data_IF_823680744273
#
_entry.id   IF_823680744273
#
_cell.length_a   1.000
_cell.length_b   1.000
_cell.length_c   1.000
_cell.angle_alpha   90.00
_cell.angle_beta   90.00
_cell.angle_gamma   90.00
#
_symmetry.space_group_name_H-M   'P 1'
#
loop_
_entity.id
_entity.type
_entity.pdbx_description
1 polymer ?
#
# COMPACT_ATOMS: atom_id res chain seq x y z
N UNK A 1 11.72 29.65 -69.78
CA UNK A 1 11.99 28.88 -69.18
C UNK A 1 11.57 29.41 -67.98
N UNK A 2 10.94 28.27 -67.38
CA UNK A 2 10.28 28.15 -65.81
C UNK A 2 11.47 27.44 -64.81
N UNK A 3 11.48 28.00 -63.60
CA UNK A 3 12.43 27.44 -62.41
C UNK A 3 11.26 26.79 -61.63
N UNK A 4 11.75 25.55 -61.47
CA UNK A 4 11.33 24.39 -60.74
C UNK A 4 11.79 24.84 -58.98
N UNK A 5 10.73 24.43 -58.53
CA UNK A 5 11.20 24.82 -56.86
C UNK A 5 10.74 23.68 -56.42
N UNK A 6 12.09 22.71 -56.07
CA UNK A 6 11.77 21.63 -55.15
C UNK A 6 10.84 21.82 -53.49
N UNK A 7 10.17 21.05 -53.42
CA UNK A 7 9.98 21.36 -51.85
C UNK A 7 10.35 20.43 -51.29
N UNK A 8 10.83 20.66 -49.99
CA UNK A 8 11.75 19.60 -49.49
C UNK A 8 10.75 19.47 -48.40
N UNK A 9 10.07 17.52 -47.84
CA UNK A 9 8.97 17.35 -46.87
C UNK A 9 9.99 16.85 -45.80
N UNK A 10 10.04 17.98 -44.72
CA UNK A 10 10.85 17.37 -43.44
C UNK A 10 9.87 16.40 -42.68
N UNK A 11 9.81 15.46 -42.80
CA UNK A 11 8.96 14.57 -41.56
C UNK A 11 9.84 14.41 -40.14
N UNK A 12 9.38 15.53 -39.76
CA UNK A 12 9.41 15.30 -38.12
C UNK A 12 8.91 13.97 -37.83
N UNK A 13 9.82 12.63 -37.66
CA UNK A 13 9.76 11.62 -36.47
C UNK A 13 9.67 11.54 -35.42
N UNK A 14 8.13 12.29 -34.99
CA UNK A 14 8.43 12.13 -33.11
C UNK A 14 8.37 10.65 -32.59
N UNK A 15 9.72 10.25 -32.23
CA UNK A 15 10.38 9.16 -31.39
C UNK A 15 9.57 9.25 -30.01
N UNK A 16 8.67 8.42 -29.90
CA UNK A 16 8.11 8.02 -27.99
C UNK A 16 9.20 7.35 -27.91
N UNK A 17 10.54 7.51 -27.71
CA UNK A 17 11.51 7.04 -27.03
C UNK A 17 10.86 7.01 -25.81
N UNK A 18 10.73 5.62 -24.71
CA UNK A 18 11.11 5.46 -23.49
C UNK A 18 11.93 6.66 -23.07
N UNK A 19 12.30 6.96 -21.72
CA UNK A 19 13.65 7.53 -21.03
C UNK A 19 14.60 6.23 -21.05
N UNK A 20 15.91 6.23 -20.98
CA UNK A 20 16.41 5.18 -19.99
C UNK A 20 16.17 4.98 -18.67
N UNK A 21 16.28 3.56 -18.51
CA UNK A 21 16.02 3.49 -17.30
C UNK A 21 17.04 4.27 -15.78
N UNK A 22 17.90 3.92 -16.21
CA UNK A 22 18.92 5.21 -15.93
C UNK A 22 18.65 6.50 -14.80
N UNK A 23 17.61 7.07 -16.37
CA UNK A 23 17.58 8.04 -15.83
C UNK A 23 15.85 8.86 -15.11
N UNK A 24 15.00 7.85 -14.67
CA UNK A 24 14.14 7.64 -14.17
C UNK A 24 14.28 8.33 -12.72
N UNK A 25 13.25 9.29 -12.41
CA UNK A 25 13.81 10.16 -10.65
C UNK A 25 13.70 8.81 -9.78
N UNK A 26 13.87 9.12 -8.78
CA UNK A 26 13.69 8.00 -7.62
C UNK A 26 12.39 7.59 -7.42
N UNK A 27 12.61 6.24 -6.89
CA UNK A 27 10.88 6.35 -5.44
C UNK A 27 10.43 7.44 -4.86
N UNK A 28 9.26 7.59 -4.67
CA UNK A 28 8.49 8.37 -3.68
C UNK A 28 8.77 8.09 -2.13
N UNK A 29 9.23 8.70 -1.27
CA UNK A 29 9.14 8.50 0.30
C UNK A 29 7.99 9.41 0.39
N UNK A 30 8.02 8.95 1.87
CA UNK A 30 6.91 9.87 2.67
C UNK A 30 7.47 10.91 2.98
N UNK A 31 7.12 11.95 2.78
CA UNK A 31 7.52 13.65 3.83
C UNK A 31 8.04 13.29 5.35
N UNK A 32 8.98 14.14 5.59
CA UNK A 32 9.31 14.06 7.13
C UNK A 32 8.05 14.90 7.79
N UNK A 33 7.54 14.50 7.89
CA UNK A 33 6.21 14.88 9.31
C UNK A 33 7.01 16.42 9.93
N UNK A 34 6.39 17.22 10.08
CA UNK A 34 6.75 18.51 11.61
C UNK A 34 6.30 17.86 12.69
N UNK A 35 6.85 18.59 13.91
CA UNK A 35 6.29 18.35 15.03
C UNK A 35 4.71 18.79 15.21
N UNK A 36 4.17 18.36 15.89
CA UNK A 36 2.97 18.31 16.57
C UNK A 36 2.43 19.49 16.85
N UNK A 37 1.44 20.26 15.94
CA UNK A 37 0.47 21.10 16.25
C UNK A 37 -0.57 20.76 16.56
N UNK A 38 -1.16 19.71 16.61
CA UNK A 38 -2.53 19.53 17.53
C UNK A 38 -1.93 18.20 18.19
N UNK A 39 -3.12 18.25 19.01
CA UNK A 39 -3.36 16.71 20.05
C UNK A 39 -3.80 16.00 19.04
N UNK A 40 -3.46 14.79 18.57
CA UNK A 40 -3.92 13.80 17.90
C UNK A 40 -5.38 13.50 18.46
N UNK A 41 -5.83 13.03 17.72
CA UNK A 41 -7.63 11.99 17.70
C UNK A 41 -7.04 10.88 18.71
N UNK A 42 -8.30 10.47 19.01
CA UNK A 42 -8.62 9.17 19.56
C UNK A 42 -7.66 8.41 20.43
N UNK A 43 -6.54 7.69 20.79
CA UNK A 43 -6.30 7.00 21.43
C UNK A 43 -4.76 6.27 20.88
N UNK A 44 -3.48 7.20 22.15
CA UNK A 44 -2.59 6.89 21.76
C UNK A 44 -2.06 5.60 22.39
N UNK A 45 -1.61 4.30 21.97
CA UNK A 45 -0.76 3.17 22.78
C UNK A 45 0.65 2.79 22.10
N UNK A 46 1.26 3.00 23.41
CA UNK A 46 2.66 2.45 22.89
C UNK A 46 2.95 1.36 22.25
N UNK A 47 3.82 1.29 21.57
CA UNK A 47 3.78 -0.03 20.59
C UNK A 47 4.97 -0.80 20.39
N UNK A 48 6.13 0.31 20.39
CA UNK A 48 7.61 0.12 20.57
C UNK A 48 7.90 0.95 19.14
N UNK A 49 10.04 0.99 19.19
CA UNK A 49 10.12 1.89 18.33
C UNK A 49 9.92 1.49 16.76
N UNK A 50 10.06 2.42 15.81
CA UNK A 50 9.62 2.66 14.40
C UNK A 50 8.55 1.96 13.79
N UNK A 51 7.70 1.81 14.16
CA UNK A 51 6.32 1.20 13.70
C UNK A 51 6.24 1.23 12.37
N UNK A 52 6.63 0.37 11.24
CA UNK A 52 6.49 0.79 9.93
C UNK A 52 5.32 0.13 8.81
N UNK A 53 4.63 -1.05 9.05
CA UNK A 53 3.77 -2.27 8.80
C UNK A 53 2.52 -1.99 10.10
N UNK A 54 1.58 -1.98 9.10
CA UNK A 54 0.20 -2.46 10.40
C UNK A 54 -0.89 -3.12 9.15
N UNK A 55 -1.63 -4.35 9.56
CA UNK A 55 -2.95 -5.00 9.50
C UNK A 55 -3.20 -5.26 10.72
N UNK A 56 -5.09 -4.97 10.09
CA UNK A 56 -5.85 -5.64 11.23
C UNK A 56 -6.98 -6.87 11.17
N UNK A 57 -6.62 -7.97 12.19
CA UNK A 57 -7.70 -9.02 11.43
C UNK A 57 -9.08 -8.90 12.16
N UNK A 58 -10.25 -9.08 10.88
CA UNK A 58 -10.97 -9.25 11.72
C UNK A 58 -11.92 -10.36 12.81
N UNK A 59 -11.21 -11.14 12.58
CA UNK A 59 -11.63 -12.52 13.00
C UNK A 59 -10.88 -12.84 14.61
N UNK A 60 -9.67 -12.25 14.62
CA UNK A 60 -8.80 -12.45 16.31
C UNK A 60 -9.57 -11.12 17.14
N UNK A 61 -9.64 -10.02 15.97
CA UNK A 61 -9.75 -8.83 16.80
C UNK A 61 -8.19 -8.21 17.15
N UNK A 62 -7.01 -8.56 16.22
CA UNK A 62 -5.44 -7.95 16.76
C UNK A 62 -5.36 -7.34 15.58
N UNK A 63 -4.35 -6.40 15.57
CA UNK A 63 -3.90 -5.69 15.02
C UNK A 63 -2.14 -5.74 14.75
N UNK A 64 -2.02 -6.49 13.92
CA UNK A 64 -0.16 -6.84 13.48
C UNK A 64 0.10 -5.42 13.68
N UNK A 65 1.63 -4.95 14.02
CA UNK A 65 2.01 -3.86 13.90
C UNK A 65 4.24 -4.52 13.36
N UNK A 66 4.16 -3.77 12.44
CA UNK A 66 6.09 -4.15 12.68
C UNK A 66 6.61 -3.30 12.71
N UNK A 67 7.82 -3.72 13.68
CA UNK A 67 8.77 -2.68 14.53
C UNK A 67 10.01 -2.62 14.02
N UNK A 68 10.88 -1.86 14.00
CA UNK A 68 12.10 -1.95 13.66
C UNK A 68 13.39 -1.46 14.84
N UNK A 69 14.22 -2.23 14.73
CA UNK A 69 14.94 -1.89 16.08
C UNK A 69 14.91 -1.69 17.55
N UNK A 70 14.23 -3.31 18.01
CA UNK A 70 14.23 -4.63 17.32
C UNK A 70 13.39 -4.81 16.48
N UNK A 71 13.66 -5.36 15.54
CA UNK A 71 12.72 -6.09 14.71
C UNK A 71 12.08 -7.30 15.09
N UNK A 72 10.59 -7.07 15.18
CA UNK A 72 9.46 -7.86 15.76
C UNK A 72 8.25 -7.53 15.28
N UNK A 73 7.05 -8.49 15.60
CA UNK A 73 5.34 -8.01 15.21
C UNK A 73 5.12 -8.20 16.50
N UNK A 74 4.64 -7.19 16.83
CA UNK A 74 4.01 -6.89 17.93
C UNK A 74 2.56 -7.17 17.73
N UNK A 75 1.33 -8.00 18.50
CA UNK A 75 -0.09 -7.80 17.98
C UNK A 75 -0.75 -7.18 19.09
N UNK A 76 -1.20 -6.47 19.03
CA UNK A 76 -2.15 -5.49 20.01
C UNK A 76 -3.52 -5.78 19.57
N UNK A 77 -3.90 -5.29 20.88
CA UNK A 77 -5.87 -5.85 21.02
C UNK A 77 -6.35 -4.42 20.33
N UNK A 78 -7.12 -4.73 19.08
CA UNK A 78 -7.76 -3.89 18.71
C UNK A 78 -8.68 -3.75 19.40
N UNK A 79 -9.18 -3.71 20.97
CA UNK A 79 -10.37 -3.20 20.71
C UNK A 79 -9.66 -2.61 22.23
N UNK A 80 -8.90 -2.92 23.51
CA UNK A 80 -7.86 -2.97 24.64
C UNK A 80 -6.39 -1.98 24.12
N UNK A 81 -6.36 -2.32 23.02
CA UNK A 81 -5.27 -1.58 22.87
C UNK A 81 -4.04 -2.23 23.37
N UNK A 82 -3.96 -3.35 24.31
CA UNK A 82 -3.00 -3.95 25.06
C UNK A 82 -2.30 -5.01 23.90
N UNK A 83 -1.14 -4.84 23.51
CA UNK A 83 -0.19 -5.32 23.47
C UNK A 83 -0.09 -7.19 23.72
N UNK A 84 -0.67 -7.58 23.38
CA UNK A 84 -0.97 -9.33 23.75
C UNK A 84 0.27 -9.75 23.30
N UNK A 85 1.33 -10.01 22.36
CA UNK A 85 2.28 -10.60 22.26
C UNK A 85 3.28 -9.77 21.39
N UNK A 86 4.77 -10.16 21.45
CA UNK A 86 5.36 -9.24 21.04
C UNK A 86 6.38 -11.14 19.74
N UNK A 87 6.43 -10.54 18.48
CA UNK A 87 7.02 -12.07 17.82
C UNK A 87 8.74 -11.34 17.11
N UNK A 88 9.61 -12.18 17.66
CA UNK A 88 10.84 -11.40 17.22
C UNK A 88 10.76 -12.16 15.68
N UNK A 89 11.06 -10.67 14.81
CA UNK A 89 11.93 -11.44 13.75
C UNK A 89 12.63 -11.73 13.27
N UNK A 90 13.38 -12.28 12.29
CA UNK A 90 15.09 -12.47 11.89
C UNK A 90 15.35 -11.40 11.28
N UNK A 91 14.43 -10.48 9.96
CA UNK A 91 14.81 -9.02 9.62
C UNK A 91 13.72 -8.32 9.30
N UNK A 92 14.19 -7.22 8.92
CA UNK A 92 13.32 -5.58 9.18
C UNK A 92 12.04 -6.32 8.72
N UNK A 93 10.86 -5.63 9.00
CA UNK A 93 9.40 -5.86 8.33
C UNK A 93 8.91 -4.68 7.65
N UNK A 94 8.40 -4.65 6.48
CA UNK A 94 8.07 -3.63 5.47
C UNK A 94 6.62 -3.55 6.08
N UNK A 95 6.25 -3.67 4.53
CA UNK A 95 4.04 -3.44 4.43
C UNK A 95 3.54 -4.83 5.02
N UNK A 96 3.00 -4.70 5.68
CA UNK A 96 1.97 -5.83 6.06
C UNK A 96 0.80 -6.27 5.58
N UNK A 97 -0.04 -7.38 5.36
CA UNK A 97 -0.71 -7.88 4.54
C UNK A 97 -1.66 -8.98 5.65
N UNK A 98 -2.67 -9.59 5.46
CA UNK A 98 -3.29 -10.74 5.91
C UNK A 98 -3.38 -11.69 4.33
N UNK A 99 -3.26 -13.54 4.60
CA UNK A 99 -3.50 -13.85 3.96
C UNK A 99 -5.27 -14.61 3.88
N UNK A 100 -5.52 -13.82 4.90
CA UNK A 100 -7.04 -13.68 5.13
C UNK A 100 -7.48 -13.42 6.43
N UNK A 101 -8.84 -13.98 6.68
CA UNK A 101 -8.98 -13.62 8.19
C UNK A 101 -8.93 -14.51 9.15
N UNK A 102 -8.05 -14.29 10.16
CA UNK A 102 -7.43 -15.42 11.13
C UNK A 102 -6.30 -15.34 10.43
N UNK A 103 -5.64 -14.92 9.57
CA UNK A 103 -4.03 -15.19 9.39
C UNK A 103 -3.82 -16.20 8.45
N UNK A 104 -2.26 -16.39 8.03
CA UNK A 104 -1.43 -15.55 8.45
C UNK A 104 -1.57 -14.14 8.20
N UNK A 105 -0.59 -13.47 8.86
CA UNK A 105 0.16 -12.53 8.62
C UNK A 105 1.12 -12.44 7.54
N UNK A 106 1.65 -11.46 6.35
CA UNK A 106 2.15 -11.66 5.38
C UNK A 106 2.92 -10.53 6.07
N UNK A 107 4.76 -10.96 6.37
CA UNK A 107 5.50 -10.18 6.19
C UNK A 107 6.79 -10.11 5.64
N UNK A 108 6.84 -9.25 4.65
CA UNK A 108 7.64 -8.65 3.56
C UNK A 108 9.04 -8.45 4.28
N UNK A 109 9.82 -9.50 4.23
CA UNK A 109 11.09 -9.15 5.30
C UNK A 109 12.48 -8.60 4.02
N UNK A 110 12.48 -7.16 4.49
CA UNK A 110 13.37 -6.95 2.99
C UNK A 110 14.48 -7.27 2.79
N UNK A 111 15.55 -6.98 4.03
CA UNK A 111 17.00 -7.61 4.04
C UNK A 111 17.17 -8.74 4.11
N UNK A 112 15.79 -9.85 4.09
CA UNK A 112 16.18 -11.28 4.35
C UNK A 112 15.69 -11.78 2.49
N UNK A 113 15.05 -10.95 1.69
CA UNK A 113 14.71 -11.76 0.52
C UNK A 113 14.03 -12.95 0.62
N UNK A 114 12.91 -12.72 1.59
CA UNK A 114 12.17 -13.14 2.23
C UNK A 114 10.28 -13.20 2.52
N UNK A 115 9.45 -14.29 2.55
CA UNK A 115 7.95 -13.73 3.17
C UNK A 115 8.04 -14.62 4.09
N UNK A 116 7.99 -13.97 5.70
CA UNK A 116 7.47 -14.41 6.74
C UNK A 116 5.85 -14.79 6.81
N UNK A 117 5.49 -15.55 7.47
CA UNK A 117 3.75 -15.99 7.34
C UNK A 117 3.67 -16.14 8.98
N UNK A 118 3.59 -15.49 9.63
CA UNK A 118 3.23 -15.05 10.86
C UNK A 118 2.05 -15.81 11.38
N UNK A 119 1.74 -16.65 11.98
CA UNK A 119 0.35 -16.85 12.69
C UNK A 119 -0.40 -16.57 13.28
N UNK A 120 -1.25 -16.52 13.67
CA UNK A 120 -2.34 -15.69 14.51
C UNK A 120 -3.47 -16.21 15.11
N UNK A 121 -3.51 -16.37 16.57
CA UNK A 121 -2.59 -15.58 17.48
C UNK A 121 -1.44 -15.95 17.99
N UNK A 122 -1.12 -17.20 17.53
CA UNK A 122 0.15 -18.11 18.08
C UNK A 122 1.39 -17.58 17.75
N UNK A 123 1.81 -16.70 16.72
CA UNK A 123 2.96 -15.88 16.47
C UNK A 123 4.06 -16.96 16.02
N UNK A 124 3.82 -18.29 15.61
CA UNK A 124 4.46 -19.05 14.50
C UNK A 124 4.67 -18.81 13.88
N UNK A 125 6.16 -18.65 12.66
CA UNK A 125 6.36 -18.68 11.77
C UNK A 125 6.73 -19.50 10.62
N UNK A 126 6.33 -19.29 9.68
CA UNK A 126 6.72 -20.09 8.63
C UNK A 126 7.41 -18.95 7.50
N UNK A 127 8.38 -19.54 6.47
CA UNK A 127 9.52 -18.62 5.72
C UNK A 127 9.52 -19.17 4.44
N UNK A 128 9.20 -18.11 3.58
CA UNK A 128 9.40 -18.48 1.98
C UNK A 128 10.17 -17.76 1.30
N UNK A 129 11.45 -18.25 0.44
CA UNK A 129 12.02 -16.92 -0.06
C UNK A 129 11.36 -16.32 -1.30
N UNK A 130 11.92 -15.27 -1.70
CA UNK A 130 11.56 -14.32 -2.61
C UNK A 130 12.15 -13.52 -3.65
N UNK A 131 11.66 -12.82 -4.24
CA UNK A 131 13.31 -12.15 -5.13
C UNK A 131 13.41 -11.11 -3.94
N UNK A 132 14.46 -9.93 -4.64
CA UNK A 132 15.46 -9.41 -3.93
C UNK A 132 14.34 -8.19 -3.29
N UNK A 133 15.21 -7.99 -2.01
CA UNK A 133 13.88 -6.68 -1.02
C UNK A 133 12.61 -6.40 -1.03
N UNK A 134 11.63 -7.91 -0.90
CA UNK A 134 10.39 -8.10 -0.47
C UNK A 134 9.99 -6.63 -0.38
N UNK A 135 8.67 -5.67 -0.70
CA UNK A 135 7.75 -4.73 0.00
C UNK A 135 6.98 -4.96 0.35
N UNK A 136 5.76 -5.52 -0.42
CA UNK A 136 4.66 -5.77 0.08
C UNK A 136 4.53 -7.07 -0.15
N UNK A 137 2.96 -7.84 0.24
CA UNK A 137 2.76 -8.52 -0.49
C UNK A 137 1.08 -8.99 -0.43
N UNK A 138 0.42 -9.42 -1.11
CA UNK A 138 -1.01 -9.45 -1.39
C UNK A 138 -1.54 -10.89 -1.42
N UNK A 139 -2.23 -11.48 -0.82
CA UNK A 139 -3.07 -12.66 -1.02
C UNK A 139 -4.37 -12.48 -1.84
N UNK A 140 -4.50 -13.38 -3.05
CA UNK A 140 -5.24 -13.43 -4.12
C UNK A 140 -5.71 -15.24 -4.87
N UNK A 141 -7.27 -14.87 -4.46
CA UNK A 141 -7.56 -16.77 -4.54
C UNK A 141 -6.67 -17.69 -3.24
N UNK A 142 -6.04 -18.71 -3.46
CA UNK A 142 -5.48 -19.48 -3.04
C UNK A 142 -3.64 -19.33 -3.05
N UNK A 143 -3.69 -17.73 -3.71
CA UNK A 143 -2.32 -18.12 -3.85
C UNK A 143 -1.61 -16.63 -3.04
N UNK A 144 -0.41 -16.51 -2.57
CA UNK A 144 -0.13 -15.23 -2.28
C UNK A 144 1.44 -14.67 -3.35
N UNK A 145 1.08 -13.16 -3.46
CA UNK A 145 1.76 -12.33 -4.44
C UNK A 145 2.54 -11.50 -3.47
N UNK A 146 4.09 -11.18 -3.96
CA UNK A 146 4.69 -10.51 -3.26
C UNK A 146 5.74 -9.53 -4.46
N UNK A 147 5.84 -8.26 -3.92
CA UNK A 147 6.30 -7.33 -4.99
C UNK A 147 7.75 -7.73 -4.28
N UNK A 148 8.86 -7.96 -5.20
CA UNK A 148 9.80 -7.67 -4.99
C UNK A 148 10.68 -6.29 -5.31
N UNK A 149 11.14 -5.74 -4.92
CA UNK A 149 10.78 -4.03 -5.16
C UNK A 149 12.15 -4.19 -5.88
N UNK A 150 13.57 -5.00 -5.76
CA UNK A 150 14.53 -4.69 -6.55
C UNK A 150 14.80 -5.92 -7.78
N UNK A 151 14.32 -6.95 -7.34
CA UNK A 151 14.35 -7.72 -8.47
C UNK A 151 13.37 -7.46 -9.54
N UNK A 152 12.17 -6.67 -9.48
CA UNK A 152 11.36 -6.47 -10.65
C UNK A 152 10.30 -7.07 -10.70
N UNK A 153 10.13 -8.38 -9.94
CA UNK A 153 9.12 -9.46 -10.34
C UNK A 153 8.25 -9.18 -8.96
N UNK A 154 7.32 -10.08 -9.26
CA UNK A 154 6.26 -10.90 -8.22
C UNK A 154 6.30 -12.20 -7.92
N UNK A 155 7.01 -12.42 -6.63
CA UNK A 155 7.06 -13.67 -6.36
C UNK A 155 5.74 -14.17 -5.73
N UNK A 156 5.45 -15.49 -6.48
CA UNK A 156 4.18 -15.84 -6.56
C UNK A 156 4.09 -17.13 -5.42
N UNK A 157 3.51 -17.36 -4.17
CA UNK A 157 3.45 -18.42 -3.66
C UNK A 157 2.34 -19.08 -3.69
N UNK A 158 2.11 -20.66 -3.70
CA UNK A 158 0.58 -21.45 -3.46
C UNK A 158 1.11 -22.29 -2.66
N UNK A 159 0.36 -22.86 -1.43
CA UNK A 159 0.15 -23.26 -0.48
C UNK A 159 1.69 -23.23 0.46
N UNK A 160 1.84 -21.45 1.05
CA UNK A 160 3.12 -20.84 1.24
C UNK A 160 4.46 -21.46 0.43
N UNK A 161 4.75 -22.14 -0.63
CA UNK A 161 5.39 -22.55 -1.58
C UNK A 161 6.19 -21.64 -2.91
N UNK A 162 6.73 -21.10 -3.19
CA UNK A 162 7.22 -20.07 -4.13
C UNK A 162 7.08 -21.16 -5.76
N UNK A 163 6.21 -20.92 -6.65
CA UNK A 163 6.18 -21.77 -7.65
C UNK A 163 6.40 -20.69 -8.87
N UNK A 164 6.22 -19.67 -9.08
CA UNK A 164 7.05 -19.08 -10.18
C UNK A 164 7.23 -17.49 -9.64
N UNK A 165 7.84 -16.92 -10.77
CA UNK A 165 7.66 -15.06 -10.74
C UNK A 165 7.65 -14.59 -12.00
N UNK A 166 7.11 -13.65 -11.90
CA UNK A 166 6.30 -12.88 -12.82
C UNK A 166 7.08 -11.25 -12.75
N UNK A 167 7.35 -11.38 -14.16
CA UNK A 167 8.20 -9.64 -14.45
C UNK A 167 7.11 -8.76 -14.17
N UNK A 168 7.49 -7.62 -13.74
CA UNK A 168 6.55 -5.88 -13.32
C UNK A 168 7.78 -4.71 -14.54
N UNK A 169 6.80 -3.83 -14.58
CA UNK A 169 7.61 -2.68 -14.67
C UNK A 169 8.51 -2.10 -12.86
N UNK A 170 9.58 -1.45 -13.18
CA UNK A 170 10.71 -1.22 -12.01
C UNK A 170 10.17 -0.61 -10.68
N UNK A 171 10.72 -1.82 -9.68
CA UNK A 171 10.54 -0.74 -8.54
C UNK A 171 9.27 -1.63 -8.09
N UNK A 172 8.34 -2.47 -8.20
CA UNK A 172 6.93 -3.14 -7.75
C UNK A 172 6.93 -2.78 -6.03
N UNK A 173 5.90 -2.04 -5.59
CA UNK A 173 6.38 -1.80 -4.75
C UNK A 173 4.70 -2.29 -3.83
N UNK A 174 3.73 -1.18 -3.32
CA UNK A 174 2.33 -1.46 -3.36
C UNK A 174 1.48 -2.61 -4.03
N UNK A 175 1.12 -3.35 -3.25
CA UNK A 175 0.38 -4.32 -4.61
C UNK A 175 -1.42 -4.46 -3.40
N UNK A 176 -2.29 -5.35 -4.14
CA UNK A 176 -3.37 -5.12 -3.90
C UNK A 176 -4.14 -5.92 -4.56
N UNK A 177 -5.06 -7.14 -4.04
CA UNK A 177 -6.31 -7.74 -4.55
C UNK A 177 -7.22 -7.22 -5.46
N UNK A 178 -7.41 -7.28 -6.63
CA UNK A 178 -8.48 -6.75 -7.45
C UNK A 178 -10.06 -7.83 -7.75
N UNK A 179 -10.99 -7.93 -8.41
CA UNK A 179 -11.63 -8.37 -8.76
C UNK A 179 -12.08 -10.20 -8.00
N UNK A 180 -12.64 -9.80 -6.59
CA UNK A 180 -12.52 -11.16 -5.63
C UNK A 180 -11.43 -12.06 -5.95
N UNK A 181 -10.14 -11.48 -5.93
CA UNK A 181 -9.03 -12.54 -5.94
C UNK A 181 -8.73 -12.70 -7.13
N UNK A 182 -9.65 -12.43 -8.39
CA UNK A 182 -8.80 -13.24 -9.64
C UNK A 182 -7.49 -12.33 -10.45
N UNK A 183 -7.55 -10.96 -10.06
CA UNK A 183 -6.77 -10.17 -10.24
C UNK A 183 -5.86 -9.30 -8.81
N UNK A 184 -4.55 -9.29 -9.63
CA UNK A 184 -3.72 -7.78 -8.31
C UNK A 184 -3.45 -6.91 -9.30
N UNK A 185 -3.68 -5.96 -8.39
CA UNK A 185 -2.82 -4.44 -8.93
C UNK A 185 -1.22 -4.29 -8.37
N UNK A 186 -0.22 -4.10 -9.39
CA UNK A 186 0.87 -3.94 -8.46
C UNK A 186 1.32 -2.14 -8.96
N UNK A 187 1.61 -1.70 -8.09
CA UNK A 187 2.25 -0.14 -8.45
C UNK A 187 4.06 -0.16 -8.44
N UNK A 188 4.17 -0.10 -9.45
CA UNK A 188 5.66 0.09 -9.51
C UNK A 188 6.10 1.78 -9.49
N UNK A 189 6.83 1.84 -8.71
CA UNK A 189 6.93 3.56 -8.00
C UNK A 189 8.00 3.74 -8.86
N UNK A 190 8.86 3.05 -9.02
CA UNK A 190 10.28 3.96 -10.06
C UNK A 190 9.89 4.12 -11.43
N UNK A 191 9.23 3.42 -11.91
CA UNK A 191 8.41 3.47 -13.80
C UNK A 191 7.27 4.26 -13.30
N UNK A 192 6.51 4.57 -12.61
CA UNK A 192 5.48 5.14 -12.42
C UNK A 192 4.17 4.68 -12.63
N UNK A 193 3.93 3.54 -12.94
CA UNK A 193 2.69 2.86 -13.39
C UNK A 193 2.24 2.07 -12.37
N UNK A 194 0.51 1.62 -12.93
CA UNK A 194 0.13 0.48 -11.99
C UNK A 194 0.13 -0.58 -12.97
N UNK A 195 0.47 -1.62 -12.82
CA UNK A 195 -0.28 -2.94 -14.01
C UNK A 195 -1.26 -3.74 -13.30
N UNK A 196 -1.78 -4.58 -13.55
CA UNK A 196 -2.62 -5.35 -13.39
C UNK A 196 -2.10 -7.12 -13.76
N UNK A 197 -2.66 -8.19 -13.03
CA UNK A 197 -2.09 -9.64 -13.69
C UNK A 197 -3.44 -10.25 -13.05
N UNK A 198 -3.25 -11.32 -14.12
CA UNK A 198 -4.33 -12.56 -13.65
C UNK A 198 -3.62 -13.38 -12.92
N UNK A 199 -4.26 -13.59 -11.97
CA UNK A 199 -4.11 -14.52 -10.31
C UNK A 199 -3.26 -15.50 -11.12
N UNK A 200 -4.79 -16.65 -12.34
CA UNK A 200 -4.39 -17.84 -12.60
C UNK A 200 -3.34 -18.17 -13.45
N UNK A 201 -2.88 -17.26 -14.91
CA UNK A 201 -2.11 -17.20 -15.46
C UNK A 201 -0.92 -16.76 -15.87
N UNK A 202 -1.03 -16.03 -14.31
CA UNK A 202 -0.02 -15.31 -14.06
C UNK A 202 0.54 -13.83 -15.60
N UNK A 203 -0.79 -13.58 -16.51
CA UNK A 203 -0.36 -12.73 -17.46
C UNK A 203 -0.95 -11.41 -16.97
N UNK A 204 -0.08 -10.35 -17.46
CA UNK A 204 -0.73 -8.86 -17.25
C UNK A 204 -1.71 -8.47 -17.78
N UNK A 205 -2.75 -8.40 -17.44
CA UNK A 205 -3.96 -8.03 -18.10
C UNK A 205 -4.11 -6.05 -18.28
N UNK A 206 -3.61 -5.33 -17.96
CA UNK A 206 -3.70 -4.22 -17.85
C UNK A 206 -2.27 -3.16 -17.46
N UNK A 207 -2.48 -2.07 -17.70
CA UNK A 207 -1.04 -0.98 -17.58
C UNK A 207 -1.59 0.42 -17.82
N UNK A 208 -1.73 0.94 -16.58
CA UNK A 208 -1.75 2.65 -16.88
C UNK A 208 -0.95 3.77 -15.96
N UNK A 209 -0.63 4.71 -16.43
CA UNK A 209 0.12 6.09 -15.87
C UNK A 209 0.02 5.60 -14.40
N UNK A 210 0.51 6.21 -12.99
CA UNK A 210 0.21 6.60 -11.67
C UNK A 210 0.80 7.45 -11.26
N UNK A 211 0.69 8.66 -11.99
CA UNK A 211 1.09 10.05 -11.52
C UNK A 211 2.28 10.34 -11.07
N UNK A 212 3.15 11.14 -10.26
CA UNK A 212 4.19 11.61 -10.41
C UNK A 212 5.57 10.97 -9.67
N UNK A 213 4.48 10.60 -7.90
CA UNK A 213 5.56 9.66 -7.53
C UNK A 213 4.11 8.67 -6.15
N UNK A 214 4.09 7.73 -7.29
CA UNK A 214 3.02 6.47 -6.72
C UNK A 214 3.80 5.64 -5.56
N UNK A 215 2.47 5.48 -4.36
CA UNK A 215 3.13 4.73 -3.20
C UNK A 215 2.33 3.32 -3.22
N UNK A 216 1.30 3.37 -2.82
CA UNK A 216 0.61 2.24 -2.31
C UNK A 216 -0.85 2.24 -2.64
N UNK A 217 -2.04 1.25 -2.80
CA UNK A 217 -2.81 1.22 -3.81
C UNK A 217 -3.85 0.32 -2.74
N UNK A 218 -4.85 0.25 -2.95
CA UNK A 218 -6.33 -0.17 -2.61
C UNK A 218 -7.28 -0.41 -3.24
N UNK A 219 -8.06 -1.38 -3.52
CA UNK A 219 -9.07 -2.14 -4.44
C UNK A 219 -10.84 -1.56 -3.49
N UNK A 220 -11.69 -1.24 -3.78
CA UNK A 220 -13.12 -1.33 -3.21
C UNK A 220 -13.83 -3.00 -3.47
N UNK A 221 -12.65 -3.90 -4.22
CA UNK A 221 -13.11 -5.15 -4.56
C UNK A 221 -13.87 -5.32 -5.74
N UNK A 222 -14.46 -4.13 -6.07
CA UNK A 222 -15.22 -4.04 -7.49
C UNK A 222 -14.78 -3.27 -8.75
N UNK A 223 -15.17 -1.93 -8.21
CA UNK A 223 -14.62 -1.50 -10.14
C UNK A 223 -13.91 -0.32 -9.66
N UNK A 224 -13.24 0.01 -8.81
CA UNK A 224 -11.76 0.90 -8.39
C UNK A 224 -11.02 0.70 -7.72
N UNK A 225 -10.11 0.77 -8.29
CA UNK A 225 -8.43 1.27 -7.56
C UNK A 225 -8.06 2.42 -7.22
N UNK A 226 -7.53 2.46 -6.09
CA UNK A 226 -7.30 3.96 -5.38
C UNK A 226 -5.79 4.17 -5.37
N UNK A 227 -4.97 4.97 -5.97
CA UNK A 227 -3.13 4.76 -5.83
C UNK A 227 -3.13 5.76 -4.65
N UNK A 228 -2.46 6.41 -4.03
CA UNK A 228 -1.44 7.31 -3.35
C UNK A 228 -0.29 7.88 -4.23
N UNK A 229 -0.17 9.28 -4.74
CA UNK A 229 0.28 9.84 -5.76
C UNK A 229 0.68 10.79 -4.36
N UNK A 230 1.93 9.90 -3.88
CA UNK A 230 2.84 10.86 -2.87
C UNK A 230 3.37 12.50 -3.14
N UNK A 231 4.15 12.32 -4.29
CA UNK A 231 4.61 13.44 -4.99
C UNK A 231 3.77 13.91 -5.35
N UNK A 232 3.00 13.67 -6.43
CA UNK A 232 1.66 14.33 -7.06
C UNK A 232 1.07 15.52 -5.64
N UNK A 233 0.87 14.89 -4.52
CA UNK A 233 0.30 15.33 -3.72
C UNK A 233 -1.69 14.77 -4.53
N UNK A 234 -1.75 13.56 -4.20
CA UNK A 234 -3.08 13.41 -4.39
C UNK A 234 -3.71 12.00 -4.64
N UNK A 235 -4.83 11.22 -4.62
CA UNK A 235 -5.27 10.45 -4.69
C UNK A 235 -5.98 9.99 -6.53
N UNK A 236 -5.07 8.80 -7.05
CA UNK A 236 -5.82 8.64 -7.94
C UNK A 236 -6.35 7.32 -7.96
N UNK A 237 -7.65 7.44 -9.13
CA UNK A 237 -9.07 6.84 -9.10
C UNK A 237 -9.08 5.71 -10.23
N UNK A 238 -8.94 4.88 -10.12
CA UNK A 238 -8.65 3.99 -11.76
C UNK A 238 -10.36 3.02 -11.70
N UNK A 239 -10.76 3.22 -13.12
CA UNK A 239 -11.57 2.18 -13.38
C UNK A 239 -11.15 0.90 -13.78
N UNK A 240 -11.67 -0.15 -13.31
CA UNK A 240 -10.99 -1.46 -13.61
C UNK A 240 -11.63 -2.26 -14.94
N UNK A 241 -12.70 -1.42 -15.36
CA UNK A 241 -13.54 -2.06 -16.24
C UNK A 241 -13.87 -1.32 -17.61
N UNK A 242 -13.80 -1.71 -19.01
CA UNK A 242 -13.57 -2.35 -19.66
C UNK A 242 -12.31 -2.85 -19.43
N UNK A 243 -11.72 -1.99 -19.20
CA UNK A 243 -9.94 -1.45 -18.90
C UNK A 243 -9.46 -0.82 -17.62
N UNK A 244 -8.01 -0.74 -17.37
CA UNK A 244 -7.65 -0.01 -16.71
C UNK A 244 -7.60 1.14 -16.55
N UNK A 245 -8.07 2.06 -16.48
CA UNK A 245 -8.40 3.67 -17.08
C UNK A 245 -7.89 4.84 -15.71
N UNK A 246 -7.36 5.74 -15.95
CA UNK A 246 -7.03 6.36 -14.65
C UNK A 246 -8.38 7.56 -15.01
N UNK A 247 -9.13 7.51 -14.49
CA UNK A 247 -10.70 8.32 -14.55
C UNK A 247 -10.54 9.38 -13.97
N UNK A 248 -9.55 9.78 -12.05
CA UNK A 248 -9.79 11.18 -11.54
C UNK A 248 -8.13 10.98 -11.54
N UNK A 249 -8.04 12.02 -10.85
CA UNK A 249 -6.93 12.90 -9.47
C UNK A 249 -7.40 13.32 -8.59
N UNK A 250 -8.07 13.25 -7.68
CA UNK A 250 -8.59 13.89 -6.67
C UNK A 250 -7.39 14.36 -5.49
N UNK A 251 -7.25 15.90 -5.76
CA UNK A 251 -6.12 16.62 -5.01
C UNK A 251 -6.57 15.99 -3.56
N UNK A 252 -5.53 15.78 -3.00
CA UNK A 252 -4.58 15.18 -1.39
C UNK A 252 -3.55 16.19 -1.36
N UNK A 253 -3.34 17.19 -0.89
CA UNK A 253 -1.82 17.74 -0.81
C UNK A 253 -1.36 17.15 0.72
N UNK A 254 0.17 17.11 0.94
CA UNK A 254 0.74 17.18 2.26
C UNK A 254 1.29 15.47 2.19
N UNK A 255 1.49 15.03 1.13
CA UNK A 255 2.24 13.42 0.89
C UNK A 255 1.67 12.86 1.35
N UNK A 256 0.44 12.74 0.32
CA UNK A 256 -0.53 11.17 1.01
C UNK A 256 0.82 9.82 0.46
N UNK A 257 0.29 8.95 1.76
CA UNK A 257 1.03 7.86 1.69
C UNK A 257 0.30 6.83 2.20
N UNK A 258 0.10 6.05 3.44
CA UNK A 258 -0.49 4.90 4.05
C UNK A 258 -1.85 5.07 3.64
N UNK A 259 -2.56 4.03 3.23
CA UNK A 259 -4.30 4.10 2.45
C UNK A 259 -4.74 2.43 3.37
N UNK A 260 -5.93 2.77 3.27
CA UNK A 260 -6.80 1.68 3.52
C UNK A 260 -7.98 1.83 3.54
N UNK A 261 -8.73 0.79 3.44
CA UNK A 261 -10.44 0.91 2.92
C UNK A 261 -10.94 -0.20 3.34
N UNK A 262 -11.80 0.78 4.08
CA UNK A 262 -13.28 -0.21 5.01
C UNK A 262 -14.55 -0.20 3.43
N UNK A 263 -14.33 -1.38 3.21
CA UNK A 263 -15.42 -1.87 2.04
C UNK A 263 -16.72 -1.82 2.60
N UNK A 264 -17.12 -2.35 4.15
CA UNK A 264 -18.21 -2.73 4.40
C UNK A 264 -18.81 -1.26 4.50
N UNK A 265 -18.18 0.14 5.04
CA UNK A 265 -18.79 0.75 5.34
C UNK A 265 -18.32 2.13 4.01
N UNK A 266 -17.47 1.40 2.95
CA UNK A 266 -17.60 2.67 1.84
C UNK A 266 -16.45 3.61 1.93
N UNK A 267 -15.21 3.20 2.66
CA UNK A 267 -14.61 4.85 3.02
C UNK A 267 -12.97 4.22 3.53
N UNK A 268 -12.32 5.53 2.49
CA UNK A 268 -11.02 5.38 2.66
C UNK A 268 -10.69 6.23 3.42
N UNK A 269 -9.00 5.85 3.81
CA UNK A 269 -8.62 6.41 4.40
C UNK A 269 -7.68 7.02 4.43
N UNK A 270 -6.66 7.65 4.40
CA UNK A 270 -5.38 8.16 3.73
C UNK A 270 -4.34 8.49 4.56
N UNK A 271 -3.28 8.68 4.64
CA UNK A 271 -2.29 9.49 5.95
C UNK A 271 -1.32 10.76 4.75
N UNK A 272 -1.38 11.36 5.36
CA UNK A 272 -0.51 12.52 5.24
C UNK A 272 1.01 12.90 6.02
N UNK A 273 1.59 13.01 5.68
CA UNK A 273 2.76 12.68 6.53
C UNK A 273 3.18 14.20 6.63
N UNK A 274 3.16 15.09 5.87
CA UNK A 274 3.87 16.23 5.62
C UNK A 274 2.73 17.10 7.14
N UNK A 275 1.49 16.26 6.70
CA UNK A 275 0.60 17.49 7.85
C UNK A 275 0.29 16.73 9.47
N UNK A 276 0.60 15.72 9.66
CA UNK A 276 0.11 14.98 10.52
C UNK A 276 -0.88 14.55 11.06
N UNK A 277 -1.67 14.30 9.46
CA UNK A 277 -3.13 13.76 8.95
C UNK A 277 -3.37 12.90 8.70
N UNK A 278 -4.46 12.51 8.83
CA UNK A 278 -5.69 11.39 8.14
C UNK A 278 -6.90 11.94 7.80
N UNK A 279 -7.23 11.32 6.66
CA UNK A 279 -8.51 11.96 5.55
C UNK A 279 -9.07 11.14 5.17
N UNK A 280 -10.15 10.89 5.30
CA UNK A 280 -11.32 10.29 5.32
C UNK A 280 -12.15 10.54 4.22
N UNK A 281 -12.56 9.24 3.23
CA UNK A 281 -12.79 9.87 2.27
C UNK A 281 -13.88 8.58 2.08
N UNK A 282 -15.62 9.32 1.08
CA UNK A 282 -15.92 8.03 0.41
C UNK A 282 -15.30 7.62 -0.66
N UNK A 283 -15.65 6.15 -0.25
CA UNK A 283 -15.22 5.05 -1.62
C UNK A 283 -16.01 5.48 -2.67
N UNK A 284 -15.11 5.31 -4.57
CA UNK A 284 -15.85 5.28 -5.26
C UNK A 284 -15.61 5.88 -6.30
N UNK A 285 -16.11 6.07 -7.45
CA UNK A 285 -15.34 7.27 -9.21
C UNK A 285 -15.22 8.79 -8.66
N UNK A 286 -15.82 9.06 -7.62
CA UNK A 286 -15.62 10.37 -7.10
C UNK A 286 -15.68 10.56 -5.76
N UNK A 287 -14.27 10.08 -5.15
CA UNK A 287 -14.10 10.50 -3.33
C UNK A 287 -14.69 11.64 -3.01
N UNK A 288 -15.29 11.57 -1.71
CA UNK A 288 -15.78 13.20 -1.36
C UNK A 288 -15.20 12.97 0.10
N UNK A 289 -14.78 14.47 0.70
CA UNK A 289 -14.13 14.42 1.81
C UNK A 289 -15.45 13.91 2.95
N UNK A 290 -14.91 13.19 4.02
CA UNK A 290 -16.09 13.21 5.00
C UNK A 290 -15.80 13.79 6.22
N UNK A 291 -14.27 13.50 6.37
CA UNK A 291 -13.94 13.82 8.16
C UNK A 291 -12.05 13.78 7.70
N UNK A 292 -11.22 14.58 8.49
CA UNK A 292 -9.82 14.82 9.07
C UNK A 292 -9.61 14.53 10.46
N UNK A 293 -8.42 13.50 10.51
CA UNK A 293 -8.23 13.36 11.96
C UNK A 293 -6.55 14.03 12.14
N UNK A 294 -6.13 14.67 13.00
CA UNK A 294 -4.60 15.00 13.65
C UNK A 294 -4.55 13.39 14.08
N UNK A 295 -3.20 13.32 14.07
CA UNK A 295 -2.30 11.82 13.69
C UNK A 295 -1.16 11.97 14.69
N UNK A 296 -0.75 11.27 15.57
CA UNK A 296 0.89 11.35 15.56
C UNK A 296 1.84 11.21 15.28
N UNK A 297 3.04 11.95 15.29
CA UNK A 297 4.01 11.90 14.41
C UNK A 297 4.27 11.10 13.78
N UNK A 298 4.64 11.30 11.53
CA UNK A 298 4.84 10.64 11.12
C UNK A 298 4.02 9.48 10.81
N UNK A 299 2.48 9.42 10.36
CA UNK A 299 1.81 8.45 10.04
C UNK A 299 2.06 7.74 8.48
N UNK A 300 2.94 6.70 8.85
CA UNK A 300 3.20 6.00 7.43
C UNK A 300 1.78 4.93 7.24
N UNK A 301 1.15 4.22 8.47
CA UNK A 301 0.34 3.00 8.09
C UNK A 301 -0.56 3.33 8.42
N UNK A 302 -1.67 2.65 7.88
CA UNK A 302 -2.96 2.76 8.08
C UNK A 302 -3.96 1.55 7.70
N UNK A 303 -4.53 0.68 8.92
CA UNK A 303 -5.23 -0.53 9.03
C UNK A 303 -6.41 -0.26 9.28
N UNK A 304 -7.44 -0.57 8.91
CA UNK A 304 -8.53 -0.87 9.46
C UNK A 304 -9.00 -2.13 9.39
N UNK A 305 -9.98 -2.46 10.49
CA UNK A 305 -10.85 -3.29 11.20
C UNK A 305 -11.94 -3.42 10.41
N UNK A 306 -12.57 -3.47 9.51
CA UNK A 306 -14.01 -4.03 8.89
C UNK A 306 -14.81 -4.30 9.78
N UNK A 307 -14.94 -5.14 10.89
CA UNK A 307 -15.60 -6.00 11.41
C UNK A 307 -16.01 -4.35 12.08
N UNK A 308 -14.99 -3.75 13.23
CA UNK A 308 -15.58 -2.75 13.99
C UNK A 308 -15.53 -1.22 13.60
N UNK A 309 -15.21 -1.35 12.57
CA UNK A 309 -15.25 0.21 11.53
C UNK A 309 -13.98 0.92 12.11
N UNK A 310 -13.07 0.47 13.45
CA UNK A 310 -12.02 1.27 13.74
C UNK A 310 -10.86 0.99 13.12
N UNK A 311 -9.91 2.59 12.68
CA UNK A 311 -9.03 2.50 12.21
C UNK A 311 -7.90 2.60 13.05
N UNK A 312 -6.83 2.41 12.53
CA UNK A 312 -5.21 2.23 12.95
C UNK A 312 -4.25 2.90 12.55
N UNK A 313 -3.57 4.01 12.99
CA UNK A 313 -2.48 4.75 12.46
C UNK A 313 -1.31 4.24 13.23
N UNK A 314 0.21 4.44 12.42
CA UNK A 314 1.04 4.11 13.08
C UNK A 314 1.83 5.38 12.92
N UNK A 315 2.70 5.49 14.58
CA UNK A 315 3.26 7.09 14.56
C UNK A 315 4.28 6.75 14.88
N UNK A 316 5.57 6.87 13.55
CA UNK A 316 6.47 5.88 13.62
C UNK A 316 7.54 7.01 14.68
N UNK A 317 7.63 7.81 14.35
CA UNK A 317 8.58 8.96 15.49
C UNK A 317 7.88 8.59 16.65
N UNK A 318 7.04 8.39 17.25
CA UNK A 318 6.65 8.54 18.71
C UNK A 318 6.45 6.86 18.89
N UNK A 319 6.60 5.99 18.66
CA UNK A 319 6.41 4.53 18.74
C UNK A 319 5.12 4.05 18.91
N UNK A 320 4.07 4.95 18.50
CA UNK A 320 2.67 4.73 18.91
C UNK A 320 1.46 3.88 17.98
N UNK A 321 0.76 3.06 17.89
CA UNK A 321 -0.65 3.06 17.25
C UNK A 321 -1.66 3.55 17.89
N UNK A 322 -2.03 4.57 16.95
CA UNK A 322 -3.02 5.28 17.31
C UNK A 322 -4.60 4.54 16.87
N UNK A 323 -5.10 4.97 17.63
CA UNK A 323 -6.99 3.99 17.34
C UNK A 323 -7.45 4.77 17.27
N UNK A 324 -8.27 5.04 16.25
CA UNK A 324 -9.65 5.88 16.19
C UNK A 324 -10.96 5.23 15.69
N UNK A 325 -12.04 5.60 16.48
CA UNK A 325 -12.83 4.95 16.50
C UNK A 325 -14.07 6.26 15.43
N UNK A 326 -14.39 6.16 14.16
CA UNK A 326 -14.65 6.77 13.03
C UNK A 326 -16.34 7.25 13.30
N UNK A 327 -17.28 6.67 13.67
CA UNK A 327 -18.47 6.14 13.73
C UNK A 327 -18.57 6.98 15.15
N UNK A 328 -18.22 7.08 15.82
CA UNK A 328 -18.61 7.63 17.44
C UNK A 328 -18.02 9.61 17.32
N UNK A 329 -19.26 10.16 17.54
CA UNK A 329 -19.10 11.47 17.93
C UNK A 329 -18.07 11.23 18.81
N UNK A 330 -17.15 12.76 18.83
CA UNK A 330 -16.60 13.57 19.87
C UNK A 330 -17.74 14.10 21.31
N UNK A 331 -17.46 13.37 22.14
CA UNK A 331 -17.85 13.77 23.33
C UNK A 331 -17.01 14.62 23.57
N UNK A 332 -17.44 15.81 23.40
CA UNK A 332 -16.90 17.51 23.95
C UNK A 332 -16.73 17.84 25.30
#
# INVERSE_FOLDING_TARGET
MPRAATLLLLALLAGCGSAPRDELPPAAEPASSPPLTATPDGRLVPVGPKPEGAVADPRTGLVAVGLRAPDELALVSGSSGEVARRVPLDAAPRHLALAGPGGPVLVPAEDADALLQVALPGGAITRARTGREPHDAAAAGHRVFVADEFAHTLTVLDDGLPVTRIATALQPGGITPLDNGRQVAVVSVRERVVETFDVASGERTGRAPAGVGPTHAVSNGGNYLFVTDTTGGALLVYHLRPELELIRRYPLPGSPYGIAIDNRRGRIYVSQTALNQLTELISGGRPSLVRRYATAQQPNTVAVDEASGRVFVTGKVDGVLQLLDPGRARTR
#
